data_IF_405753119004
#
_entry.id   IF_405753119004
#
_cell.length_a   1.000
_cell.length_b   1.000
_cell.length_c   1.000
_cell.angle_alpha   90.00
_cell.angle_beta   90.00
_cell.angle_gamma   90.00
#
_symmetry.space_group_name_H-M   'P 1'
#
loop_
_entity.id
_entity.type
_entity.pdbx_description
1 polymer ?
#
# COMPACT_ATOMS: atom_id res chain seq x y z
N UNK A 1 -5.29 -21.17 31.75
CA UNK A 1 -4.39 -20.58 30.35
C UNK A 1 -5.01 -20.45 29.10
N UNK A 2 -5.26 -21.89 28.93
CA UNK A 2 -5.61 -22.22 27.59
C UNK A 2 -6.85 -21.54 26.77
N UNK A 3 -7.58 -21.14 27.58
CA UNK A 3 -8.69 -19.90 27.24
C UNK A 3 -8.25 -18.36 26.61
N UNK A 4 -7.44 -17.91 27.01
CA UNK A 4 -6.72 -16.72 26.22
C UNK A 4 -6.25 -16.91 25.49
N UNK A 5 -5.28 -18.10 25.30
CA UNK A 5 -4.49 -18.67 23.92
C UNK A 5 -5.63 -18.68 22.66
N UNK A 6 -7.06 -19.21 23.64
CA UNK A 6 -7.91 -19.63 22.43
C UNK A 6 -8.41 -18.41 21.97
N UNK A 7 -9.04 -17.66 22.55
CA UNK A 7 -9.38 -15.97 22.53
C UNK A 7 -8.70 -15.47 21.32
N UNK A 8 -7.40 -15.62 21.81
CA UNK A 8 -6.67 -14.17 20.67
C UNK A 8 -6.59 -15.33 19.20
N UNK A 9 -6.41 -16.59 19.30
CA UNK A 9 -6.50 -17.13 18.09
C UNK A 9 -7.56 -17.39 17.54
N UNK A 10 -9.38 -17.40 18.00
CA UNK A 10 -9.92 -17.09 17.59
C UNK A 10 -10.34 -15.43 16.60
N UNK A 11 -9.51 -14.43 17.28
CA UNK A 11 -9.40 -13.17 17.14
C UNK A 11 -8.82 -13.19 15.59
N UNK A 12 -7.56 -13.80 16.05
CA UNK A 12 -7.17 -13.82 14.41
C UNK A 12 -7.39 -14.41 13.53
N UNK A 13 -7.62 -15.62 13.38
CA UNK A 13 -8.73 -15.72 12.80
C UNK A 13 -10.08 -15.33 11.71
N UNK A 14 -10.61 -14.48 12.76
CA UNK A 14 -11.70 -13.67 12.08
C UNK A 14 -10.70 -12.32 11.60
N UNK A 15 -9.91 -11.77 12.22
CA UNK A 15 -9.18 -11.26 11.48
C UNK A 15 -8.81 -11.84 10.35
N UNK A 16 -8.07 -12.42 10.47
CA UNK A 16 -7.53 -13.15 8.20
C UNK A 16 -8.63 -13.40 7.75
N UNK A 17 -9.88 -13.66 7.83
CA UNK A 17 -11.21 -13.98 7.65
C UNK A 17 -11.53 -12.40 6.61
N UNK A 18 -11.94 -11.22 7.88
CA UNK A 18 -12.00 -10.16 7.35
C UNK A 18 -10.71 -9.40 6.38
N UNK A 19 -9.31 -9.48 6.61
CA UNK A 19 -8.62 -9.30 5.16
C UNK A 19 -8.75 -9.79 4.13
N UNK A 20 -9.01 -11.21 4.36
CA UNK A 20 -9.34 -11.85 3.17
C UNK A 20 -10.60 -11.25 2.05
N UNK A 21 -11.30 -10.89 2.96
CA UNK A 21 -13.03 -10.63 2.23
C UNK A 21 -12.19 -8.89 1.71
N UNK A 22 -11.54 -8.52 2.47
CA UNK A 22 -10.89 -6.82 1.87
C UNK A 22 -10.36 -6.46 0.99
N UNK A 23 -9.24 -8.11 0.59
CA UNK A 23 -8.57 -7.96 0.05
C UNK A 23 -9.07 -8.28 -1.39
N UNK A 24 -10.14 -9.40 -1.66
CA UNK A 24 -11.05 -9.46 -2.62
C UNK A 24 -11.54 -8.56 -3.26
N UNK A 25 -12.19 -7.36 -1.79
CA UNK A 25 -12.98 -6.59 -2.92
C UNK A 25 -11.71 -5.47 -3.37
N UNK A 26 -10.27 -5.14 -3.03
CA UNK A 26 -9.73 -4.49 -3.36
C UNK A 26 -8.91 -4.96 -4.91
N UNK A 27 -8.86 -6.05 -5.00
CA UNK A 27 -8.65 -7.23 -6.05
C UNK A 27 -9.81 -6.93 -7.17
N UNK A 28 -11.15 -7.09 -7.07
CA UNK A 28 -12.21 -6.79 -7.81
C UNK A 28 -12.63 -5.55 -8.12
N UNK A 29 -11.89 -4.46 -7.63
CA UNK A 29 -12.14 -2.72 -7.71
C UNK A 29 -11.73 -2.79 -9.51
N UNK A 30 -12.17 -2.17 -10.08
CA UNK A 30 -11.42 -1.87 -11.49
C UNK A 30 -11.34 -0.64 -12.04
N UNK A 31 -11.95 0.31 -11.39
CA UNK A 31 -10.79 2.03 -11.19
C UNK A 31 -11.85 3.11 -10.84
N UNK A 32 -12.97 3.33 -10.65
CA UNK A 32 -13.31 4.50 -9.86
C UNK A 32 -12.97 5.09 -8.43
N UNK A 33 -12.98 4.27 -7.23
CA UNK A 33 -13.08 4.80 -6.35
C UNK A 33 -11.48 4.71 -5.48
N UNK A 34 -10.79 4.84 -6.03
CA UNK A 34 -8.97 4.91 -5.58
C UNK A 34 -8.95 5.65 -4.48
N UNK A 35 -9.43 6.87 -3.87
CA UNK A 35 -9.15 7.25 -2.15
C UNK A 35 -10.19 5.78 -1.38
N UNK A 36 -10.73 5.55 -1.71
CA UNK A 36 -11.43 4.57 -1.11
C UNK A 36 -10.58 3.26 -0.80
N UNK A 37 -10.33 2.64 -1.92
CA UNK A 37 -9.00 1.84 -1.84
C UNK A 37 -7.91 1.62 -1.29
N UNK A 38 -7.52 3.04 -1.30
CA UNK A 38 -6.19 3.49 -0.51
C UNK A 38 -6.55 3.47 0.47
N UNK A 39 -7.90 4.31 1.48
CA UNK A 39 -8.05 3.90 2.61
C UNK A 39 -8.13 2.05 2.86
N UNK A 40 -9.02 1.55 2.41
CA UNK A 40 -9.11 0.30 2.35
C UNK A 40 -7.96 -0.87 2.63
N UNK A 41 -6.97 -0.54 2.22
CA UNK A 41 -5.60 -1.05 2.00
C UNK A 41 -4.59 -0.70 3.27
N UNK A 42 -4.91 0.59 3.40
CA UNK A 42 -4.07 1.06 4.27
C UNK A 42 -4.82 0.47 6.22
N UNK A 43 -5.64 0.24 6.20
CA UNK A 43 -6.54 -0.56 7.43
C UNK A 43 -6.52 -1.72 7.19
N UNK A 44 -6.40 -2.78 6.26
CA UNK A 44 -5.76 -3.71 6.26
C UNK A 44 -4.49 -3.66 6.07
N UNK A 45 -3.30 -3.12 6.43
CA UNK A 45 -2.30 -3.15 6.43
C UNK A 45 -2.07 -2.84 8.12
N UNK A 46 -2.94 -1.76 8.58
CA UNK A 46 -2.94 -1.73 9.76
C UNK A 46 -3.31 -2.80 10.99
N UNK A 47 -4.52 -3.54 10.29
CA UNK A 47 -4.97 -4.79 11.05
C UNK A 47 -3.87 -5.82 10.97
N UNK A 48 -3.33 -6.06 9.51
CA UNK A 48 -2.15 -7.20 9.62
C UNK A 48 -0.83 -7.08 10.38
N UNK A 49 -0.77 -5.84 10.62
CA UNK A 49 0.80 -5.36 11.36
C UNK A 49 0.15 -5.25 12.97
N UNK A 50 -1.20 -5.40 13.46
CA UNK A 50 -1.57 -5.47 14.74
C UNK A 50 -1.63 -6.78 15.48
N UNK A 51 -2.49 -7.91 14.29
CA UNK A 51 -2.65 -8.83 14.83
C UNK A 51 -1.54 -9.77 14.31
N UNK A 52 -0.16 -9.85 13.50
CA UNK A 52 1.04 -10.14 14.02
C UNK A 52 1.90 -9.86 15.18
N UNK A 53 1.63 -8.63 15.00
CA UNK A 53 2.73 -8.24 16.85
C UNK A 53 1.70 -8.93 18.17
N UNK A 54 0.57 -9.11 18.09
CA UNK A 54 -0.50 -9.66 19.03
C UNK A 54 -0.35 -11.40 19.17
N UNK A 55 -0.11 -11.84 17.88
CA UNK A 55 0.36 -13.46 17.74
C UNK A 55 1.93 -13.15 18.07
N UNK A 56 2.82 -12.41 17.97
CA UNK A 56 4.16 -12.53 18.16
C UNK A 56 4.27 -12.64 19.97
N UNK A 57 3.26 -11.92 20.80
CA UNK A 57 3.37 -11.36 22.01
C UNK A 57 3.16 -13.31 22.37
N UNK A 58 2.36 -13.38 21.75
CA UNK A 58 1.50 -14.74 22.90
C UNK A 58 2.57 -16.02 22.32
N UNK A 59 3.32 -16.37 21.04
CA UNK A 59 4.26 -16.85 21.01
C UNK A 59 5.59 -16.64 22.23
N UNK A 60 5.85 -15.37 22.68
CA UNK A 60 6.87 -15.14 23.61
C UNK A 60 6.41 -16.13 25.03
N UNK A 61 5.20 -15.46 25.21
CA UNK A 61 4.69 -15.87 26.31
C UNK A 61 4.69 -17.73 26.78
N UNK A 62 3.66 -18.01 25.60
CA UNK A 62 3.83 -19.58 25.31
C UNK A 62 5.16 -20.47 25.78
N UNK A 63 6.52 -19.34 25.45
CA UNK A 63 7.61 -19.87 25.64
C UNK A 63 8.39 -19.89 27.20
N UNK A 64 7.75 -18.68 27.68
CA UNK A 64 8.11 -18.50 28.86
C UNK A 64 7.05 -19.04 29.90
N UNK A 65 6.09 -19.46 30.14
CA UNK A 65 5.25 -20.35 30.54
C UNK A 65 5.42 -21.93 30.86
N UNK A 66 5.98 -21.83 29.42
CA UNK A 66 6.76 -23.71 29.61
C UNK A 66 7.64 -23.82 30.95
N UNK A 67 7.68 -24.63 31.14
CA UNK A 67 9.02 -24.71 32.34
C UNK A 67 10.18 -25.47 31.78
N UNK A 68 11.08 -24.74 32.17
CA UNK A 68 12.69 -24.76 31.81
C UNK A 68 13.07 -26.80 30.97
N UNK A 69 12.19 -27.57 31.81
CA UNK A 69 12.36 -28.95 31.75
C UNK A 69 11.24 -29.68 30.26
N UNK A 70 10.38 -28.55 29.60
CA UNK A 70 9.42 -29.19 28.77
C UNK A 70 10.75 -29.29 27.44
N UNK A 71 10.21 -30.68 26.67
CA UNK A 71 10.95 -30.99 25.98
C UNK A 71 11.02 -30.72 24.93
N UNK A 72 10.40 -29.48 24.26
CA UNK A 72 10.22 -28.53 23.24
C UNK A 72 9.25 -27.16 23.34
N UNK A 73 9.69 -26.47 24.08
CA UNK A 73 8.75 -25.44 24.16
C UNK A 73 8.83 -24.67 22.52
N UNK A 74 8.10 -25.40 22.03
CA UNK A 74 7.68 -25.34 20.53
C UNK A 74 6.14 -24.54 20.05
N UNK A 75 5.85 -23.52 20.23
CA UNK A 75 4.40 -22.95 19.75
C UNK A 75 3.38 -23.67 19.41
N UNK A 76 2.15 -23.89 19.76
CA UNK A 76 1.38 -24.42 19.04
C UNK A 76 0.88 -24.03 17.63
N UNK A 77 1.16 -25.83 17.16
CA UNK A 77 0.86 -26.03 15.26
C UNK A 77 -0.05 -24.52 14.94
N UNK A 78 -1.44 -24.54 15.50
CA UNK A 78 -2.36 -23.23 14.95
C UNK A 78 -1.98 -21.86 15.14
N UNK A 79 -1.21 -21.49 15.98
CA UNK A 79 -0.30 -20.21 15.93
C UNK A 79 0.49 -19.69 14.96
N UNK A 80 1.55 -21.19 14.90
CA UNK A 80 2.12 -21.24 13.44
C UNK A 80 1.85 -21.08 12.23
N UNK A 81 0.49 -21.63 12.00
CA UNK A 81 -0.14 -21.65 10.67
C UNK A 81 -0.86 -20.19 10.43
N UNK A 82 -1.01 -19.94 11.84
CA UNK A 82 -1.98 -17.95 12.08
C UNK A 82 -0.97 -17.43 11.65
N UNK A 83 0.56 -17.38 11.94
CA UNK A 83 1.13 -16.66 11.51
C UNK A 83 1.59 -16.83 10.05
N UNK A 84 1.89 -18.16 9.26
CA UNK A 84 2.21 -17.68 8.01
C UNK A 84 1.12 -17.48 7.12
N UNK A 85 -0.59 -17.56 7.63
CA UNK A 85 -1.48 -16.84 6.83
C UNK A 85 -1.40 -15.23 6.85
N UNK A 86 -1.02 -14.92 8.08
CA UNK A 86 -1.46 -13.66 8.23
C UNK A 86 0.20 -13.08 7.54
N UNK A 87 1.02 -13.64 7.56
CA UNK A 87 2.43 -13.28 6.64
C UNK A 87 2.24 -13.19 5.03
N UNK A 88 1.24 -14.21 4.82
CA UNK A 88 0.84 -14.28 3.50
C UNK A 88 0.11 -12.54 3.15
N UNK A 89 -0.91 -12.83 3.68
CA UNK A 89 -1.66 -11.46 3.53
C UNK A 89 -1.30 -10.57 3.64
N UNK A 90 -0.22 -10.16 4.88
CA UNK A 90 0.04 -9.06 4.80
C UNK A 90 1.30 -8.93 3.50
N UNK A 91 1.91 -9.73 2.78
CA UNK A 91 2.31 -9.35 1.57
C UNK A 91 1.15 -8.96 0.72
N UNK A 92 0.59 -9.67 0.65
CA UNK A 92 -0.75 -9.68 -0.42
C UNK A 92 -1.64 -7.88 -0.51
N UNK A 93 -1.65 -7.26 0.71
CA UNK A 93 -1.82 -6.08 1.06
C UNK A 93 -0.61 -5.13 0.46
N UNK A 94 0.28 -5.40 0.67
CA UNK A 94 1.95 -4.73 0.38
C UNK A 94 1.74 -5.11 -1.34
N UNK A 95 1.68 -5.77 -1.99
CA UNK A 95 0.89 -5.83 -3.26
C UNK A 95 0.28 -4.92 -3.58
N UNK A 96 -0.86 -5.31 -2.92
CA UNK A 96 -1.95 -4.25 -3.41
C UNK A 96 -2.00 -2.85 -3.24
N UNK A 97 -1.26 -2.57 -1.86
CA UNK A 97 -0.86 -0.60 -1.94
C UNK A 97 0.36 -0.69 -3.24
N UNK A 98 1.37 -1.41 -3.40
CA UNK A 98 2.11 -0.58 -4.73
C UNK A 98 0.90 -0.86 -5.86
N UNK A 99 0.55 -1.96 -5.95
CA UNK A 99 -0.73 -1.34 -7.64
C UNK A 99 -1.08 -0.41 -7.43
N UNK A 100 -2.03 0.09 -6.41
CA UNK A 100 -2.56 0.99 -6.42
C UNK A 100 -1.62 2.60 -6.51
N UNK A 101 -0.42 2.70 -5.97
CA UNK A 101 1.05 3.64 -6.05
C UNK A 101 1.06 3.57 -7.23
N UNK A 102 0.97 2.53 -8.25
CA UNK A 102 1.59 2.57 -9.93
C UNK A 102 -0.09 3.14 -10.58
N UNK A 103 -1.09 2.71 -10.25
CA UNK A 103 -2.33 2.98 -10.93
C UNK A 103 -2.54 4.37 -10.71
N UNK A 104 -2.43 4.98 -9.72
CA UNK A 104 -2.39 6.72 -9.18
C UNK A 104 -1.04 7.33 -9.38
N UNK A 105 0.03 6.89 -9.57
CA UNK A 105 1.18 7.39 -10.03
C UNK A 105 1.12 7.52 -12.04
N UNK A 106 0.77 6.54 -12.22
CA UNK A 106 0.77 6.87 -13.96
C UNK A 106 -0.38 7.90 -14.08
N UNK A 107 -1.77 8.07 -13.54
CA UNK A 107 -2.67 8.80 -13.43
C UNK A 107 -1.53 10.40 -13.67
N UNK A 108 -1.18 10.84 -12.40
CA UNK A 108 -0.54 11.96 -12.05
C UNK A 108 1.21 12.10 -13.16
N UNK A 109 0.65 11.19 -14.19
CA UNK A 109 2.41 11.39 -15.05
C UNK A 109 1.84 12.15 -16.30
N UNK A 110 0.69 11.21 -16.90
CA UNK A 110 -0.18 11.98 -17.90
C UNK A 110 -0.52 13.03 -17.55
N UNK A 111 -1.23 13.53 -16.46
CA UNK A 111 -2.08 14.89 -16.34
C UNK A 111 -0.84 16.03 -15.95
N UNK A 112 0.60 15.48 -16.30
CA UNK A 112 1.66 16.75 -16.19
C UNK A 112 2.44 16.54 -17.71
N UNK A 113 2.50 15.73 -18.51
CA UNK A 113 3.34 15.74 -19.51
C UNK A 113 1.67 16.19 -20.66
N UNK A 114 0.36 16.28 -20.65
CA UNK A 114 -0.50 16.83 -21.65
C UNK A 114 -0.30 18.29 -21.01
N UNK A 115 0.12 19.13 -19.94
CA UNK A 115 -0.22 20.26 -19.54
C UNK A 115 1.28 21.16 -20.15
N UNK A 116 2.12 20.43 -20.46
CA UNK A 116 3.35 21.15 -20.45
C UNK A 116 3.64 21.16 -22.17
N UNK A 117 2.96 19.89 -22.74
CA UNK A 117 2.74 20.44 -24.42
C UNK A 117 2.15 21.55 -25.10
N UNK A 118 1.24 21.84 -24.15
CA UNK A 118 0.39 23.51 -24.36
C UNK A 118 1.48 24.53 -24.30
N UNK A 119 2.39 24.42 -23.20
CA UNK A 119 3.40 25.75 -22.65
C UNK A 119 4.56 26.10 -23.41
N UNK A 120 5.07 25.09 -24.64
CA UNK A 120 6.24 25.34 -25.13
C UNK A 120 5.83 25.83 -27.17
N UNK A 121 4.30 26.35 -27.55
CA UNK A 121 4.94 26.71 -28.77
C UNK A 121 3.86 28.61 -28.25
N UNK A 122 3.72 28.92 -26.97
CA UNK A 122 3.59 30.49 -26.95
C UNK A 122 5.24 30.73 -26.66
N UNK A 123 6.45 30.79 -26.63
CA UNK A 123 7.49 31.25 -26.89
C UNK A 123 8.35 30.99 -27.55
N UNK A 124 8.12 31.01 -28.84
CA UNK A 124 9.33 31.13 -30.20
C UNK A 124 8.33 32.25 -31.45
N UNK A 125 7.26 33.01 -30.68
CA UNK A 125 7.01 34.23 -31.55
C UNK A 125 7.85 35.63 -30.60
N UNK A 126 8.37 35.45 -29.85
CA UNK A 126 9.26 37.07 -29.75
C UNK A 126 10.09 37.34 -29.74
N UNK A 127 11.10 36.14 -30.77
CA UNK A 127 12.46 36.76 -30.86
C UNK A 127 12.58 37.19 -32.26
N UNK A 128 11.51 36.84 -33.18
CA UNK A 128 11.35 37.75 -34.59
C UNK A 128 10.58 38.75 -34.91
N UNK A 129 9.97 39.65 -33.59
CA UNK A 129 9.52 40.64 -33.96
C UNK A 129 10.73 41.84 -33.36
N UNK A 130 11.74 41.36 -33.01
CA UNK A 130 12.65 42.63 -32.45
C UNK A 130 13.70 43.17 -32.85
N UNK A 131 13.69 42.89 -34.43
CA UNK A 131 15.22 42.70 -35.41
C UNK A 131 14.93 43.06 -37.15
N UNK A 132 14.18 43.58 -37.23
CA UNK A 132 14.06 44.19 -38.65
C UNK A 132 13.29 45.55 -38.17
N UNK A 133 13.52 47.08 -37.96
CA UNK A 133 13.35 48.19 -38.88
C UNK A 133 14.35 49.21 -38.88
N UNK A 134 15.50 49.22 -39.55
CA UNK A 134 15.82 50.65 -40.45
C UNK A 134 16.71 50.50 -41.19
N UNK A 135 16.48 49.96 -42.61
CA UNK A 135 17.61 50.81 -43.38
C UNK A 135 16.70 51.72 -44.42
N UNK A 136 16.45 52.28 -45.07
CA UNK A 136 16.91 53.51 -46.40
C UNK A 136 15.74 54.54 -46.18
N UNK A 137 17.14 55.57 -46.67
CA UNK A 137 17.28 56.88 -47.65
C UNK A 137 16.04 57.63 -47.48
N UNK A 138 16.55 59.35 -47.20
CA UNK A 138 16.16 60.41 -48.45
C UNK A 138 16.97 61.58 -48.18
N UNK A 139 17.52 61.62 -49.50
CA UNK A 139 18.15 62.80 -50.22
C UNK A 139 17.98 64.37 -49.67
N UNK A 140 20.06 63.98 -49.93
CA UNK A 140 19.65 65.43 -50.34
C UNK A 140 20.68 65.70 -51.83
#
# INVERSE_FOLDING_TARGET
>A
MDRHVHEIELECQEACSRLRCSLETVNRHTGEEAPVLERLVADCRRDAHLFLEKLRHLELEARFESPANAVDPSPPYSLVQLRQELRTLSAEVDAAERRLLIANGGARREGLLGSEAKMSEGCKQLEVSGLMKTHGQRHK
#
